data_IF_615723093226
#
_entry.id   IF_615723093226
#
_cell.length_a   1.000
_cell.length_b   1.000
_cell.length_c   1.000
_cell.angle_alpha   90.00
_cell.angle_beta   90.00
_cell.angle_gamma   90.00
#
_symmetry.space_group_name_H-M   'P 1'
#
loop_
_entity.id
_entity.type
_entity.pdbx_description
1 polymer ?
#
# COMPACT_ATOMS: atom_id res chain seq x y z
N UNK A 1 -8.13 6.38 -7.97
CA UNK A 1 -7.77 6.89 -7.36
C UNK A 1 -8.32 8.07 -6.63
N UNK A 2 -7.57 7.95 -5.09
CA UNK A 2 -9.00 9.45 -4.67
C UNK A 2 -7.91 10.46 -4.13
N UNK A 3 -8.17 12.04 -4.23
CA UNK A 3 -7.79 13.01 -3.61
C UNK A 3 -7.61 12.74 -2.45
N UNK A 4 -6.70 13.35 -1.55
CA UNK A 4 -6.63 13.33 -0.08
C UNK A 4 -7.82 13.49 0.69
N UNK A 5 -9.04 14.97 0.24
CA UNK A 5 -9.74 15.19 0.53
C UNK A 5 -11.11 14.17 0.86
N UNK A 6 -11.11 13.27 -0.45
CA UNK A 6 -11.83 12.25 -0.42
C UNK A 6 -11.75 11.12 -0.11
N UNK A 7 -10.42 11.07 0.51
CA UNK A 7 -9.63 9.94 1.13
C UNK A 7 -10.22 9.82 2.84
N UNK A 8 -9.61 11.29 3.09
CA UNK A 8 -10.14 11.67 4.54
C UNK A 8 -11.48 11.19 4.88
N UNK A 9 -12.75 11.50 4.26
CA UNK A 9 -13.81 11.69 4.53
C UNK A 9 -14.33 10.56 4.41
N UNK A 10 -13.48 9.32 2.94
CA UNK A 10 -14.38 7.72 3.24
C UNK A 10 -13.38 6.90 4.62
N UNK A 11 -12.22 8.52 5.42
CA UNK A 11 -11.78 6.91 6.40
C UNK A 11 -12.71 7.30 7.18
N UNK A 12 -13.21 8.70 7.71
CA UNK A 12 -13.94 9.41 8.33
C UNK A 12 -12.81 10.10 9.61
N UNK A 13 -11.71 10.64 9.29
CA UNK A 13 -10.41 10.83 9.66
C UNK A 13 -10.67 12.31 9.10
N UNK A 14 -9.95 13.15 9.87
CA UNK A 14 -8.88 14.46 9.54
C UNK A 14 -7.98 14.63 8.72
N UNK A 15 -7.76 15.29 8.62
CA UNK A 15 -6.28 15.89 7.41
C UNK A 15 -5.36 15.88 8.52
N UNK A 16 -5.47 15.76 10.06
CA UNK A 16 -4.35 15.84 10.53
C UNK A 16 -4.07 14.37 10.77
N UNK A 17 -4.92 13.46 11.28
CA UNK A 17 -4.95 12.12 11.38
C UNK A 17 -4.31 11.85 9.99
N UNK A 18 -4.82 11.83 8.42
CA UNK A 18 -4.06 11.59 7.60
C UNK A 18 -2.57 11.87 7.21
N UNK A 19 -2.16 12.97 7.88
CA UNK A 19 -1.06 13.58 7.63
C UNK A 19 -0.38 12.90 8.45
N UNK A 20 -0.62 12.43 10.02
CA UNK A 20 0.11 11.14 11.25
C UNK A 20 0.30 9.68 10.38
N UNK A 21 -0.97 9.45 9.65
CA UNK A 21 -0.76 7.72 8.74
C UNK A 21 -0.05 7.94 7.84
N UNK A 22 0.64 9.11 7.44
CA UNK A 22 1.12 8.84 6.07
C UNK A 22 2.76 9.29 6.47
N UNK A 23 2.88 9.55 7.49
CA UNK A 23 4.36 9.40 8.53
C UNK A 23 3.94 8.28 8.78
N UNK A 24 3.01 7.32 9.25
CA UNK A 24 3.86 6.38 10.25
C UNK A 24 3.45 4.88 8.91
N UNK A 25 3.17 5.42 7.27
CA UNK A 25 3.64 4.57 6.46
C UNK A 25 2.48 3.64 6.47
N UNK A 26 0.87 3.98 7.52
CA UNK A 26 -0.44 3.07 6.98
C UNK A 26 -1.00 3.67 6.51
N UNK A 27 -0.88 4.33 5.40
CA UNK A 27 -1.33 4.64 4.17
C UNK A 27 -0.77 4.58 2.90
N UNK A 28 -1.08 4.07 1.96
CA UNK A 28 -0.47 4.75 0.17
C UNK A 28 -0.33 5.68 0.03
N UNK A 29 0.31 6.72 -0.61
CA UNK A 29 0.39 8.09 -1.53
C UNK A 29 1.13 7.70 -2.74
N UNK A 30 0.67 7.86 -3.55
CA UNK A 30 1.59 8.36 -5.08
C UNK A 30 1.33 9.73 -5.16
N UNK A 31 2.90 10.19 -4.84
CA UNK A 31 2.78 11.29 -5.16
C UNK A 31 2.88 11.80 -6.76
N UNK A 32 2.08 13.23 -6.84
CA UNK A 32 2.07 13.62 -8.24
C UNK A 32 2.73 14.24 -8.31
N UNK A 33 3.19 15.04 -10.12
CA UNK A 33 4.04 16.44 -10.32
C UNK A 33 3.75 17.65 -9.13
N UNK A 34 2.89 17.86 -8.28
CA UNK A 34 2.84 18.79 -7.06
C UNK A 34 2.15 18.02 -6.00
N UNK A 35 1.92 18.89 -4.77
CA UNK A 35 1.63 18.61 -3.51
C UNK A 35 0.47 18.19 -3.50
N UNK A 36 -0.88 19.15 -4.75
CA UNK A 36 -1.40 18.67 -4.87
C UNK A 36 -2.60 17.61 -5.90
N UNK A 37 -1.90 17.21 -6.18
CA UNK A 37 -1.42 16.17 -6.82
C UNK A 37 -1.19 14.92 -6.33
N UNK A 38 -0.77 14.80 -5.28
CA UNK A 38 -0.80 13.27 -4.62
C UNK A 38 -2.26 12.67 -4.83
N UNK A 39 -2.26 11.07 -5.16
CA UNK A 39 -3.43 10.35 -5.10
C UNK A 39 -3.13 9.20 -4.19
N UNK A 40 -4.27 8.70 -3.41
CA UNK A 40 -4.73 7.52 -2.69
C UNK A 40 -5.17 6.27 -3.57
N UNK A 41 -5.01 5.25 -3.52
CA UNK A 41 -5.36 4.42 -4.36
C UNK A 41 -6.51 3.53 -3.47
N UNK A 42 -7.73 3.77 -3.92
CA UNK A 42 -9.14 3.30 -3.16
C UNK A 42 -8.74 2.22 -2.92
N UNK A 43 -8.50 1.11 -3.22
CA UNK A 43 -8.27 -0.05 -3.00
C UNK A 43 -7.38 -0.60 -1.58
N UNK A 44 -6.74 0.23 -1.49
CA UNK A 44 -6.04 0.15 0.22
C UNK A 44 -6.75 -0.01 1.01
N UNK A 45 -8.17 0.77 1.12
CA UNK A 45 -8.96 0.42 2.18
C UNK A 45 -9.69 -0.78 1.92
N UNK A 46 -9.85 -1.99 2.78
CA UNK A 46 -9.95 -3.04 3.12
C UNK A 46 -11.86 -3.00 2.87
N UNK A 47 -12.29 -4.06 3.00
CA UNK A 47 -13.80 -4.61 3.12
C UNK A 47 -14.28 -3.67 4.74
N UNK A 48 -13.36 -4.02 5.48
CA UNK A 48 -13.56 -3.25 7.15
C UNK A 48 -13.69 -1.82 7.36
N UNK A 49 -13.52 -1.42 6.07
CA UNK A 49 -13.09 0.53 6.02
C UNK A 49 -11.69 0.84 6.54
N UNK A 50 -10.47 -0.40 6.56
CA UNK A 50 -9.60 0.50 7.06
C UNK A 50 -8.19 0.07 6.15
N UNK A 51 -7.34 0.72 6.05
CA UNK A 51 -6.20 0.46 5.44
C UNK A 51 -5.53 -0.83 5.72
N UNK A 52 -5.16 -1.34 4.58
CA UNK A 52 -4.22 -2.77 4.88
C UNK A 52 -3.08 -2.53 6.04
N UNK A 53 -3.50 -3.23 7.00
CA UNK A 53 -2.03 -2.87 7.93
C UNK A 53 -0.61 -3.70 7.75
N UNK A 54 -0.54 -4.22 6.93
CA UNK A 54 0.55 -4.91 6.50
C UNK A 54 1.82 -3.08 5.46
N UNK A 55 1.04 -2.34 4.80
CA UNK A 55 1.62 -1.18 4.74
C UNK A 55 2.74 -0.78 5.03
N UNK A 56 3.24 -0.42 6.77
CA UNK A 56 4.63 0.11 6.88
C UNK A 56 4.69 -1.00 6.94
N UNK A 57 5.24 -2.63 7.12
CA UNK A 57 5.57 -3.48 6.46
C UNK A 57 6.56 -3.61 5.38
N UNK A 58 5.66 -3.26 4.25
CA UNK A 58 5.86 -3.02 2.67
C UNK A 58 7.21 -1.93 2.43
N UNK A 59 6.55 -0.85 3.47
CA UNK A 59 7.50 0.02 2.92
C UNK A 59 8.97 -0.12 3.91
N UNK A 60 9.22 -0.98 5.06
CA UNK A 60 10.15 -0.99 5.74
C UNK A 60 10.71 -2.29 4.52
N UNK A 61 10.13 -3.18 4.41
CA UNK A 61 10.82 -3.97 3.21
C UNK A 61 11.49 -3.52 1.73
N UNK A 62 10.51 -2.73 0.92
CA UNK A 62 10.53 -2.20 -0.51
C UNK A 62 11.08 -0.62 -0.58
N UNK A 63 11.25 -0.26 0.86
CA UNK A 63 11.80 1.44 0.53
C UNK A 63 10.40 2.25 0.67
N UNK A 64 10.67 3.82 0.65
CA UNK A 64 9.91 4.64 1.28
C UNK A 64 9.05 4.98 -0.21
N UNK A 65 8.95 4.68 -1.26
CA UNK A 65 8.65 4.99 -2.53
C UNK A 65 6.66 4.32 -2.77
N UNK A 66 6.56 5.22 -2.40
CA UNK A 66 4.84 4.67 -2.44
C UNK A 66 4.55 4.22 -4.11
N UNK A 67 5.59 4.45 -5.27
CA UNK A 67 4.86 3.94 -6.23
C UNK A 67 6.04 2.82 -6.29
N UNK A 68 7.01 2.59 -5.96
CA UNK A 68 7.46 1.08 -5.63
C UNK A 68 6.15 -0.26 -5.10
N UNK A 69 5.90 0.39 -3.79
CA UNK A 69 4.98 -0.49 -3.12
C UNK A 69 3.63 -0.26 -4.25
N UNK A 70 3.36 0.80 -4.58
CA UNK A 70 2.23 0.37 -5.74
C UNK A 70 2.27 -0.77 -7.03
N UNK A 71 3.52 -0.81 -7.62
CA UNK A 71 3.94 -1.49 -8.55
C UNK A 71 4.24 -3.09 -7.56
N UNK A 72 4.48 -3.03 -6.82
CA UNK A 72 4.45 -4.25 -6.13
C UNK A 72 2.84 -5.06 -5.55
N UNK A 73 2.46 -3.92 -5.42
CA UNK A 73 1.05 -4.15 -5.02
C UNK A 73 0.50 -5.00 -6.25
N UNK A 74 0.42 -4.02 -7.52
CA UNK A 74 -0.66 -4.46 -8.73
C UNK A 74 0.26 -5.39 -9.58
N UNK A 75 1.64 -5.53 -9.09
CA UNK A 75 1.86 -6.95 -10.55
C UNK A 75 1.65 -8.12 -10.00
N UNK A 76 1.51 -9.22 -11.00
CA UNK A 76 1.33 -10.47 -11.07
C UNK A 76 3.03 -10.83 -10.49
N UNK A 77 2.91 -12.04 -9.43
CA UNK A 77 3.89 -12.60 -8.51
C UNK A 77 3.98 -14.27 -9.05
N UNK A 78 5.04 -15.11 -9.49
CA UNK A 78 4.61 -16.39 -9.47
C UNK A 78 4.57 -17.24 -8.43
N UNK A 79 5.58 -16.43 -6.95
CA UNK A 79 5.50 -16.66 -5.62
C UNK A 79 3.78 -16.82 -5.27
N UNK A 80 2.68 -16.34 -5.76
CA UNK A 80 1.77 -15.73 -5.90
C UNK A 80 0.58 -16.60 -6.74
N UNK A 81 1.38 -17.90 -7.21
CA UNK A 81 0.55 -18.62 -8.03
C UNK A 81 0.33 -17.46 -9.51
N UNK A 82 0.74 -16.72 -9.78
CA UNK A 82 0.23 -15.96 -11.07
C UNK A 82 -0.79 -14.51 -10.24
N UNK A 83 -0.89 -14.69 -8.96
CA UNK A 83 -1.98 -13.66 -8.76
C UNK A 83 -1.02 -12.24 -8.43
N UNK A 84 -1.59 -11.46 -8.65
CA UNK A 84 -1.11 -10.06 -7.72
C UNK A 84 -0.85 -9.78 -5.91
N UNK A 85 -0.08 -9.22 -5.53
CA UNK A 85 -0.11 -9.43 -4.54
C UNK A 85 -1.25 -8.49 -3.41
N UNK A 86 -1.81 -8.02 -4.27
CA UNK A 86 -3.22 -6.89 -4.19
C UNK A 86 -4.30 -8.30 -3.50
N UNK A 87 -4.40 -8.74 -4.04
CA UNK A 87 -5.52 -10.25 -4.31
C UNK A 87 -5.11 -11.20 -3.37
N UNK A 88 -3.57 -10.96 -3.10
CA UNK A 88 -3.20 -11.78 -2.03
C UNK A 88 -3.36 -11.30 -0.18
N UNK A 89 -3.88 -9.41 -0.49
CA UNK A 89 -3.81 -8.98 0.46
C UNK A 89 -5.37 -9.20 1.02
N UNK A 90 -6.16 -8.98 -0.37
CA UNK A 90 -7.72 -9.60 -0.35
C UNK A 90 -8.06 -10.87 0.34
N UNK A 91 -7.43 -11.56 0.09
CA UNK A 91 -7.94 -13.13 0.54
C UNK A 91 -7.22 -13.11 1.79
N UNK A 92 -6.32 -12.30 2.47
CA UNK A 92 -6.29 -12.30 4.04
C UNK A 92 -4.79 -12.91 4.27
N UNK A 93 -3.99 -13.29 3.01
CA UNK A 93 -2.74 -13.57 2.93
C UNK A 93 -1.71 -12.79 3.11
N UNK A 94 -1.81 -11.34 4.61
CA UNK A 94 -0.87 -11.33 5.01
C UNK A 94 0.14 -11.39 5.10
N UNK A 95 0.69 -12.19 6.01
CA UNK A 95 2.15 -12.77 6.28
C UNK A 95 2.66 -13.36 5.10
N UNK A 96 1.82 -13.61 3.90
CA UNK A 96 2.66 -14.56 3.00
C UNK A 96 3.34 -13.21 1.56
N UNK A 97 2.33 -12.21 1.93
CA UNK A 97 3.18 -11.13 0.68
C UNK A 97 3.82 -9.73 1.49
N UNK A 98 3.79 -9.77 2.83
CA UNK A 98 5.13 -9.67 3.42
C UNK A 98 6.16 -9.84 3.02
N UNK A 99 6.44 -11.45 3.72
CA UNK A 99 7.32 -12.44 3.28
C UNK A 99 7.78 -12.33 1.94
N UNK A 100 7.09 -12.06 0.49
CA UNK A 100 7.71 -12.11 -0.48
C UNK A 100 8.30 -10.66 -0.94
N UNK A 101 7.56 -9.81 0.10
CA UNK A 101 8.31 -8.46 -0.08
C UNK A 101 9.92 -8.26 0.48
N UNK A 102 10.09 -8.82 1.55
CA UNK A 102 11.40 -8.96 2.24
C UNK A 102 12.26 -9.70 1.19
N UNK A 103 12.07 -11.08 0.44
CA UNK A 103 12.47 -12.05 -0.09
C UNK A 103 12.89 -11.31 -1.14
N UNK A 104 12.23 -10.26 -1.76
CA UNK A 104 12.49 -9.32 -3.18
C UNK A 104 13.71 -8.55 -2.97
N UNK A 105 13.84 -7.62 -1.69
CA UNK A 105 14.28 -7.14 -1.05
C UNK A 105 15.86 -7.19 -0.95
N UNK A 106 15.61 -8.45 -0.38
CA UNK A 106 17.50 -9.28 -0.28
C UNK A 106 17.50 -10.30 -1.59
N UNK A 107 17.06 -10.01 -2.61
CA UNK A 107 17.17 -10.77 -3.72
C UNK A 107 17.25 -11.95 -3.59
N UNK A 108 16.29 -12.52 -2.79
CA UNK A 108 16.43 -14.01 -2.74
C UNK A 108 15.89 -15.07 -4.11
N UNK A 109 15.06 -13.89 -4.95
CA UNK A 109 13.82 -14.45 -5.60
C UNK A 109 14.37 -13.91 -7.16
N UNK A 110 15.38 -14.28 -7.58
CA UNK A 110 16.02 -13.73 -9.09
C UNK A 110 16.30 -15.22 -9.96
#
# INVERSE_FOLDING_TARGET
MLTGEVFTHRLGVTVSDLRDLEQAHAVLILPGPSPRGSRYPAWQISATGQPFRVLPALFDALGDSGWTIYRFLMQSHPELAGQTALEALRDGRDALVVRLAHSLAEGTFA
#
